data_IF_397756147332
#
_entry.id   IF_397756147332
#
_cell.length_a   1.000
_cell.length_b   1.000
_cell.length_c   1.000
_cell.angle_alpha   90.00
_cell.angle_beta   90.00
_cell.angle_gamma   90.00
#
_symmetry.space_group_name_H-M   'P 1'
#
loop_
_entity.id
_entity.type
_entity.pdbx_description
1 polymer ?
#
# COMPACT_ATOMS: atom_id res chain seq x y z
N UNK A 1 22.10 14.04 25.70
CA UNK A 1 21.14 15.12 25.74
C UNK A 1 19.68 15.26 25.25
N UNK A 2 18.70 14.52 26.23
CA UNK A 2 17.35 14.87 25.64
C UNK A 2 16.88 16.37 25.46
N UNK A 3 16.69 16.92 24.65
CA UNK A 3 15.82 18.08 24.67
C UNK A 3 14.47 17.95 25.03
N UNK A 4 14.25 18.44 26.12
CA UNK A 4 13.00 18.05 26.64
C UNK A 4 11.57 18.36 25.19
N UNK A 5 10.24 16.93 25.28
CA UNK A 5 9.62 17.36 24.29
C UNK A 5 8.66 18.74 24.48
N UNK A 6 8.54 18.91 22.74
CA UNK A 6 7.83 19.97 23.05
C UNK A 6 6.72 19.77 22.33
N UNK A 7 5.61 20.10 22.94
CA UNK A 7 4.10 19.97 22.89
C UNK A 7 3.27 20.22 21.91
N UNK A 8 3.26 20.00 20.79
CA UNK A 8 2.24 20.84 19.42
C UNK A 8 0.99 20.33 19.84
N UNK A 9 -0.34 20.79 20.66
CA UNK A 9 -1.30 20.87 20.75
C UNK A 9 -2.12 21.19 19.02
N UNK A 10 -2.85 19.42 18.35
CA UNK A 10 -3.72 19.76 17.37
C UNK A 10 -4.97 20.58 17.51
N UNK A 11 -5.28 21.45 16.57
CA UNK A 11 -6.47 22.45 16.38
C UNK A 11 -7.59 21.54 16.07
N UNK A 12 -8.70 21.02 16.55
CA UNK A 12 -9.55 19.92 15.52
C UNK A 12 -8.85 18.56 15.51
N UNK A 13 -8.19 17.74 16.51
CA UNK A 13 -7.37 16.36 15.81
C UNK A 13 -8.87 15.68 15.10
N UNK A 14 -7.98 15.49 14.19
CA UNK A 14 -9.01 13.84 12.91
C UNK A 14 -8.54 12.96 13.28
N UNK A 15 -9.66 11.91 13.34
CA UNK A 15 -8.86 10.39 14.08
C UNK A 15 -7.87 10.09 12.42
N UNK A 16 -7.03 9.06 12.80
CA UNK A 16 -6.30 8.85 11.36
C UNK A 16 -6.06 7.29 11.73
N UNK A 17 -5.37 6.53 10.64
CA UNK A 17 -5.28 5.16 10.98
C UNK A 17 -3.60 5.09 10.35
N UNK A 18 -3.00 5.78 10.28
CA UNK A 18 -1.71 6.05 9.27
C UNK A 18 -0.77 7.23 9.54
N UNK A 19 0.22 7.28 9.88
CA UNK A 19 1.30 8.27 9.97
C UNK A 19 2.49 8.33 8.97
N UNK A 20 3.07 9.21 8.21
CA UNK A 20 4.21 9.08 7.71
C UNK A 20 4.95 10.74 7.72
N UNK A 21 6.63 10.66 7.97
CA UNK A 21 6.82 11.75 8.30
C UNK A 21 7.94 12.21 6.38
N UNK A 22 8.16 13.61 6.25
CA UNK A 22 8.91 13.86 5.33
C UNK A 22 9.44 14.70 6.37
N UNK A 23 11.19 15.25 5.65
CA UNK A 23 11.77 16.30 6.51
C UNK A 23 12.78 16.50 6.11
N UNK A 24 13.18 17.73 6.00
CA UNK A 24 14.31 18.58 5.34
C UNK A 24 15.70 18.68 6.65
N UNK A 25 16.54 18.48 6.07
CA UNK A 25 17.83 18.54 7.17
C UNK A 25 19.04 17.27 7.44
N UNK A 26 19.76 17.01 7.76
CA UNK A 26 20.55 16.19 8.42
C UNK A 26 20.65 14.96 9.16
N UNK A 27 19.31 14.67 9.78
CA UNK A 27 18.77 13.70 10.65
C UNK A 27 18.42 12.25 9.52
N UNK A 28 19.02 11.32 9.60
CA UNK A 28 18.75 10.21 8.83
C UNK A 28 18.14 9.52 9.03
N UNK A 29 17.78 9.56 10.81
CA UNK A 29 16.61 8.44 11.30
C UNK A 29 15.48 9.47 12.33
N UNK A 30 14.01 8.71 11.91
CA UNK A 30 13.02 9.02 13.13
C UNK A 30 12.12 8.02 13.54
N UNK A 31 12.63 8.23 14.99
CA UNK A 31 11.70 7.01 15.70
C UNK A 31 10.12 7.95 15.99
N UNK A 32 9.39 7.28 16.33
CA UNK A 32 7.40 7.74 16.28
C UNK A 32 7.42 6.13 17.42
N UNK A 33 6.46 7.19 18.54
CA UNK A 33 5.78 6.05 19.32
C UNK A 33 4.53 6.43 19.66
N UNK A 34 3.66 5.58 20.35
CA UNK A 34 2.11 6.26 20.69
C UNK A 34 1.98 6.30 22.14
N UNK A 35 0.59 6.74 22.07
CA UNK A 35 0.20 6.14 23.93
C UNK A 35 -1.36 6.87 23.36
N UNK A 36 -2.01 5.96 24.40
CA UNK A 36 -3.46 5.95 24.67
C UNK A 36 -3.89 7.09 25.89
N UNK A 37 -2.98 7.27 26.34
CA UNK A 37 -3.13 8.92 27.63
C UNK A 37 -2.43 9.77 27.57
N UNK A 38 -1.36 9.65 27.09
CA UNK A 38 -0.20 10.47 26.89
C UNK A 38 0.50 10.60 28.40
N UNK A 39 0.41 9.78 29.20
CA UNK A 39 1.73 9.25 30.16
C UNK A 39 2.22 7.73 30.17
N UNK A 40 1.44 7.11 29.29
CA UNK A 40 2.02 5.42 29.32
C UNK A 40 2.60 5.55 28.05
N UNK A 41 3.80 5.47 27.74
CA UNK A 41 4.35 5.26 26.33
C UNK A 41 4.68 4.06 25.52
N UNK A 42 4.47 3.61 24.71
CA UNK A 42 4.85 2.35 23.99
C UNK A 42 6.35 2.64 23.76
N UNK A 43 7.15 1.57 23.11
CA UNK A 43 8.16 1.32 22.89
C UNK A 43 8.33 2.52 21.59
N UNK A 44 9.62 2.87 21.61
CA UNK A 44 10.13 3.32 19.94
C UNK A 44 10.11 2.71 18.85
N UNK A 45 9.27 3.44 17.34
CA UNK A 45 9.10 2.37 16.24
C UNK A 45 10.42 3.23 15.49
N UNK A 46 11.50 2.72 14.80
CA UNK A 46 11.88 3.53 13.87
C UNK A 46 11.56 3.04 12.75
N UNK A 47 11.36 4.39 12.23
CA UNK A 47 10.83 5.03 10.93
C UNK A 47 11.72 4.71 10.15
N UNK A 48 12.38 3.86 9.17
CA UNK A 48 12.64 3.88 7.75
C UNK A 48 12.90 4.31 6.96
N UNK A 49 13.62 5.19 6.31
CA UNK A 49 13.48 5.96 5.51
C UNK A 49 12.56 5.38 3.75
N UNK A 50 12.01 5.60 3.08
CA UNK A 50 11.32 4.61 2.24
C UNK A 50 11.62 5.17 1.27
N UNK A 51 12.36 3.66 0.54
CA UNK A 51 13.29 3.48 -0.64
C UNK A 51 13.25 3.69 -1.62
N UNK A 52 11.82 3.66 -2.21
CA UNK A 52 10.72 4.36 -2.86
C UNK A 52 10.57 6.17 -3.30
N UNK A 53 11.07 6.76 -1.68
CA UNK A 53 10.22 7.91 -1.77
C UNK A 53 11.62 9.06 -2.52
N UNK A 54 11.77 10.42 -1.92
CA UNK A 54 12.76 11.67 -2.06
C UNK A 54 13.91 10.81 -1.25
N UNK A 55 15.17 11.18 -1.26
CA UNK A 55 15.93 10.25 -0.10
C UNK A 55 17.13 11.74 -0.82
N UNK A 56 17.50 12.98 -0.28
CA UNK A 56 18.09 14.27 -0.67
C UNK A 56 18.00 14.90 1.09
N UNK A 57 19.14 15.55 1.00
CA UNK A 57 18.99 16.61 1.75
C UNK A 57 18.17 17.93 2.02
N UNK A 58 17.04 17.92 0.53
CA UNK A 58 16.34 18.90 0.17
C UNK A 58 15.09 18.39 1.24
N UNK A 59 14.84 16.89 1.13
CA UNK A 59 13.90 15.99 1.49
C UNK A 59 13.59 14.44 2.03
N UNK A 60 13.74 14.25 3.18
CA UNK A 60 13.90 12.71 3.42
C UNK A 60 12.07 12.54 3.14
N UNK A 61 11.60 10.98 2.78
CA UNK A 61 10.33 10.23 3.38
C UNK A 61 10.26 9.46 3.63
N UNK A 62 9.65 9.06 5.09
CA UNK A 62 9.47 7.63 6.07
C UNK A 62 8.87 6.72 5.37
N UNK A 63 8.72 5.61 5.52
CA UNK A 63 7.84 4.22 5.40
C UNK A 63 6.72 4.88 6.29
N UNK A 64 5.57 4.52 5.40
CA UNK A 64 3.90 4.41 5.92
C UNK A 64 3.93 3.37 7.42
N UNK A 65 3.87 4.29 8.45
CA UNK A 65 3.66 3.60 9.83
C UNK A 65 2.33 3.31 10.15
N UNK A 66 1.05 2.39 10.36
CA UNK A 66 -0.41 2.40 10.38
C UNK A 66 -0.14 2.04 12.28
N UNK A 67 -0.99 3.17 12.81
CA UNK A 67 -1.13 3.01 14.42
C UNK A 67 -2.11 2.29 14.98
N UNK A 68 -2.01 2.01 16.19
CA UNK A 68 -2.70 0.99 16.52
C UNK A 68 -4.16 1.77 17.07
N UNK A 69 -4.94 1.22 16.97
CA UNK A 69 -6.86 1.88 17.16
C UNK A 69 -7.16 2.62 18.12
N UNK A 70 -6.54 2.53 19.31
CA UNK A 70 -6.44 2.98 20.48
C UNK A 70 -5.06 3.88 20.66
N UNK A 71 -4.65 4.54 19.82
CA UNK A 71 -3.43 5.42 19.82
C UNK A 71 -4.21 7.36 19.53
N UNK A 72 -4.19 7.71 20.95
CA UNK A 72 -4.13 9.17 20.82
C UNK A 72 -3.16 10.07 21.11
N UNK A 73 -2.25 9.41 21.10
CA UNK A 73 -1.05 10.45 21.10
C UNK A 73 0.07 9.94 20.15
N UNK A 74 0.91 10.67 19.92
CA UNK A 74 2.36 10.73 19.19
C UNK A 74 3.31 11.46 19.32
N UNK A 75 4.17 10.91 19.77
CA UNK A 75 5.50 11.30 19.63
C UNK A 75 6.72 10.86 18.31
N UNK A 76 7.38 11.81 18.00
CA UNK A 76 8.24 11.77 17.24
C UNK A 76 9.99 11.94 17.90
N UNK A 77 10.78 11.50 17.55
CA UNK A 77 12.15 11.50 17.77
C UNK A 77 13.06 11.78 16.17
N UNK A 78 13.78 12.81 16.56
CA UNK A 78 14.89 12.83 15.72
C UNK A 78 16.06 12.59 16.20
N UNK A 79 17.09 11.70 15.58
CA UNK A 79 18.63 11.80 15.35
C UNK A 79 19.38 12.74 14.94
N UNK A 80 19.55 13.66 15.18
CA UNK A 80 20.27 15.15 14.50
C UNK A 80 19.03 16.54 14.27
N UNK A 81 19.94 17.12 13.66
CA UNK A 81 19.04 18.60 13.42
C UNK A 81 17.95 18.32 12.07
N UNK A 82 17.21 19.00 12.40
CA UNK A 82 15.96 18.54 11.58
C UNK A 82 15.30 20.43 10.98
N UNK A 83 15.93 21.02 10.11
CA UNK A 83 15.10 22.18 10.09
C UNK A 83 13.89 22.69 9.31
N UNK A 84 13.24 21.64 8.79
CA UNK A 84 11.86 21.29 8.70
C UNK A 84 10.88 19.88 8.74
N UNK A 85 10.01 19.83 9.09
CA UNK A 85 9.44 18.34 9.77
C UNK A 85 8.22 18.22 9.38
N UNK A 86 7.31 17.85 8.10
CA UNK A 86 5.73 17.61 8.09
C UNK A 86 5.75 16.10 8.50
N UNK A 87 4.66 16.56 9.05
CA UNK A 87 4.04 14.97 9.97
C UNK A 87 2.59 14.62 8.82
N UNK A 88 2.10 13.67 8.24
CA UNK A 88 1.11 13.04 7.25
C UNK A 88 0.37 12.40 8.25
N UNK A 89 -0.72 12.90 8.60
CA UNK A 89 -1.57 11.82 8.87
C UNK A 89 -2.62 11.37 8.07
N UNK A 90 -2.94 10.06 7.66
CA UNK A 90 -3.83 9.88 7.12
C UNK A 90 -5.35 9.25 7.28
N UNK A 91 -6.33 10.14 7.37
CA UNK A 91 -7.72 9.81 7.85
C UNK A 91 -8.65 9.43 6.48
N UNK A 92 -8.42 8.04 6.09
CA UNK A 92 -9.47 8.04 4.99
C UNK A 92 -10.69 7.62 4.86
N UNK A 93 -11.57 8.02 6.48
CA UNK A 93 -12.87 8.18 6.78
C UNK A 93 -12.80 6.56 7.09
N UNK A 94 -14.37 6.22 7.50
CA UNK A 94 -14.93 4.88 7.75
C UNK A 94 -15.40 4.44 6.06
N UNK A 95 -15.27 3.67 6.36
CA UNK A 95 -15.80 2.88 5.00
C UNK A 95 -17.63 2.67 5.26
N UNK A 96 -18.37 3.21 4.73
CA UNK A 96 -19.45 2.69 4.72
C UNK A 96 -19.72 1.03 4.60
N UNK A 97 -21.24 1.21 5.33
CA UNK A 97 -21.13 -0.46 5.54
C UNK A 97 -21.87 -0.87 3.67
N UNK A 98 -20.95 -1.86 3.26
CA UNK A 98 -21.39 -2.31 2.00
C UNK A 98 -23.12 -2.34 1.63
N UNK A 99 -23.54 -2.06 0.43
CA UNK A 99 -24.77 -2.40 0.13
C UNK A 99 -23.80 -3.65 -0.85
N UNK A 100 -24.05 -4.66 -1.21
CA UNK A 100 -23.35 -5.65 -1.91
C UNK A 100 -23.21 -5.44 -3.27
N UNK A 101 -21.80 -4.85 -3.52
CA UNK A 101 -21.00 -4.57 -4.98
C UNK A 101 -20.15 -5.24 -4.42
N UNK A 102 -19.47 -6.85 -4.99
CA UNK A 102 -17.96 -7.40 -5.69
C UNK A 102 -18.69 -6.83 -6.86
N UNK A 103 -17.62 -6.22 -7.51
CA UNK A 103 -17.49 -6.89 -9.33
C UNK A 103 -17.02 -7.89 -10.08
N UNK A 104 -17.53 -8.78 -10.36
CA UNK A 104 -17.12 -10.38 -11.27
C UNK A 104 -16.79 -9.41 -12.29
N UNK A 105 -15.86 -9.13 -12.81
CA UNK A 105 -14.90 -8.72 -14.61
C UNK A 105 -15.94 -9.69 -15.05
N UNK A 106 -16.93 -9.17 -16.17
CA UNK A 106 -17.30 -9.68 -16.90
C UNK A 106 -16.46 -10.66 -17.96
N UNK A 107 -17.17 -12.20 -17.87
CA UNK A 107 -16.31 -13.31 -18.38
C UNK A 107 -16.28 -12.52 -19.79
N UNK A 108 -15.00 -12.12 -20.59
CA UNK A 108 -14.35 -11.78 -21.73
C UNK A 108 -14.57 -12.41 -22.54
N UNK A 109 -15.26 -13.10 -22.96
CA UNK A 109 -15.10 -14.00 -23.84
C UNK A 109 -14.14 -13.65 -25.48
N UNK A 110 -13.38 -14.49 -24.94
CA UNK A 110 -11.60 -13.92 -26.36
C UNK A 110 -11.06 -15.43 -26.51
N UNK A 111 -11.36 -16.50 -27.38
CA UNK A 111 -11.03 -16.77 -28.41
C UNK A 111 -10.88 -18.52 -27.98
N UNK A 112 -10.90 -19.50 -28.66
CA UNK A 112 -11.62 -20.60 -28.96
C UNK A 112 -10.84 -21.62 -27.42
N UNK A 113 -9.70 -21.37 -26.80
CA UNK A 113 -9.15 -21.91 -25.90
C UNK A 113 -9.84 -21.73 -24.51
N UNK A 114 -10.77 -22.08 -23.84
CA UNK A 114 -11.08 -21.59 -22.48
C UNK A 114 -9.99 -21.45 -21.43
N UNK A 115 -9.81 -20.32 -21.08
CA UNK A 115 -8.49 -20.42 -19.74
C UNK A 115 -9.78 -21.04 -18.73
N UNK A 116 -9.08 -21.93 -17.59
CA UNK A 116 -10.75 -22.58 -16.93
C UNK A 116 -10.31 -21.98 -14.92
N UNK A 117 -9.57 -20.75 -15.47
CA UNK A 117 -9.20 -20.15 -13.87
C UNK A 117 -9.83 -19.26 -14.20
N UNK A 118 -11.32 -18.43 -13.52
CA UNK A 118 -11.85 -17.18 -13.61
C UNK A 118 -11.60 -15.90 -12.90
N UNK A 119 -11.33 -14.91 -13.49
CA UNK A 119 -10.89 -13.78 -12.85
C UNK A 119 -11.63 -13.72 -11.54
N UNK A 120 -10.89 -13.71 -10.37
CA UNK A 120 -11.46 -13.50 -8.58
C UNK A 120 -12.42 -12.02 -8.98
N UNK A 121 -13.88 -12.62 -7.69
CA UNK A 121 -14.24 -11.53 -7.34
C UNK A 121 -13.13 -10.40 -6.86
N UNK A 122 -13.62 -9.34 -6.97
CA UNK A 122 -12.73 -7.79 -6.46
C UNK A 122 -13.42 -6.20 -5.97
N UNK A 123 -13.01 -5.82 -5.50
CA UNK A 123 -13.51 -4.50 -4.88
C UNK A 123 -12.77 -3.60 -5.77
N UNK A 124 -13.57 -2.78 -6.46
CA UNK A 124 -13.00 -1.79 -7.81
C UNK A 124 -12.85 -0.59 -6.62
N UNK A 125 -12.45 0.10 -7.26
CA UNK A 125 -12.32 1.79 -6.92
C UNK A 125 -13.10 2.38 -6.71
N UNK A 126 -13.93 2.47 -7.00
CA UNK A 126 -15.77 2.65 -6.33
C UNK A 126 -16.21 2.53 -5.21
N UNK A 127 -15.70 0.71 -4.86
CA UNK A 127 -16.05 0.09 -3.87
C UNK A 127 -15.12 0.64 -2.81
N UNK A 128 -13.87 0.70 -2.87
CA UNK A 128 -13.04 1.08 -1.85
C UNK A 128 -12.93 2.61 -1.66
N UNK A 129 -13.08 3.63 -2.63
CA UNK A 129 -13.35 4.84 -2.56
C UNK A 129 -14.99 5.51 -3.12
N UNK A 130 -15.46 5.21 -2.40
CA UNK A 130 -16.69 5.75 -2.75
C UNK A 130 -17.10 7.25 -2.93
N UNK A 131 -16.18 7.99 -2.19
CA UNK A 131 -16.45 9.18 -2.43
C UNK A 131 -15.94 10.00 -3.53
N UNK A 132 -14.59 9.48 -4.41
CA UNK A 132 -14.23 9.67 -5.58
C UNK A 132 -12.92 10.86 -4.98
N UNK A 133 -12.47 10.91 -4.09
CA UNK A 133 -11.26 11.27 -3.58
C UNK A 133 -10.27 10.85 -4.10
N UNK A 134 -10.08 9.58 -4.39
CA UNK A 134 -8.92 8.70 -5.17
C UNK A 134 -8.88 8.25 -6.86
N UNK A 135 -8.79 9.29 -7.44
CA UNK A 135 -8.93 9.32 -8.85
C UNK A 135 -7.92 8.24 -9.20
N UNK A 136 -8.65 7.75 -10.21
CA UNK A 136 -7.26 6.69 -10.94
C UNK A 136 -6.23 7.77 -11.78
N UNK A 137 -5.40 7.41 -12.19
CA UNK A 137 -4.12 7.65 -12.88
C UNK A 137 -5.20 8.23 -14.70
N UNK A 138 -5.22 9.21 -14.86
CA UNK A 138 -6.20 9.64 -16.15
C UNK A 138 -5.60 9.40 -17.78
N UNK A 139 -4.46 9.09 -17.75
CA UNK A 139 -3.72 8.73 -18.76
C UNK A 139 -2.72 7.47 -18.77
N UNK A 140 -2.86 6.23 -18.12
CA UNK A 140 -2.41 4.91 -17.88
C UNK A 140 -1.40 4.67 -19.11
N UNK A 141 -0.34 4.41 -18.74
CA UNK A 141 0.59 3.61 -19.74
C UNK A 141 0.17 1.98 -19.29
N UNK A 142 0.19 1.23 -20.72
CA UNK A 142 -0.08 -0.20 -20.10
C UNK A 142 0.64 -1.10 -21.06
N UNK A 143 0.90 -2.01 -20.43
CA UNK A 143 2.13 -3.20 -20.51
C UNK A 143 1.29 -4.93 -20.85
N UNK A 144 2.29 -5.78 -21.54
CA UNK A 144 1.68 -6.79 -21.70
C UNK A 144 2.42 -7.71 -20.63
N UNK A 145 1.69 -8.34 -19.46
CA UNK A 145 2.32 -8.94 -18.63
C UNK A 145 3.32 -10.54 -19.33
N UNK A 146 3.90 -10.41 -18.45
CA UNK A 146 4.76 -11.73 -19.12
C UNK A 146 5.20 -12.38 -17.21
N UNK A 147 5.50 -11.51 -16.19
CA UNK A 147 5.59 -11.70 -15.53
C UNK A 147 4.95 -11.40 -14.45
N UNK A 148 4.60 -12.19 -12.72
CA UNK A 148 3.56 -11.59 -11.50
C UNK A 148 4.73 -11.61 -10.52
N UNK A 149 4.76 -10.34 -9.93
CA UNK A 149 5.34 -9.86 -8.58
C UNK A 149 4.67 -9.92 -7.75
N UNK A 150 4.69 -10.67 -6.75
CA UNK A 150 4.30 -10.34 -4.97
C UNK A 150 4.88 -9.53 -3.97
N UNK A 151 4.30 -9.16 -3.27
CA UNK A 151 4.86 -7.75 -2.70
C UNK A 151 4.21 -7.75 -1.63
N UNK A 152 4.79 -7.44 -0.23
CA UNK A 152 3.67 -7.20 1.03
C UNK A 152 3.59 -5.89 1.14
N UNK A 153 2.86 -4.94 1.74
CA UNK A 153 3.08 -3.50 2.06
C UNK A 153 3.32 -3.55 3.25
N UNK A 154 4.26 -3.77 3.99
CA UNK A 154 4.65 -3.68 5.54
C UNK A 154 4.23 -2.56 6.12
N UNK A 155 2.79 -2.99 6.24
CA UNK A 155 1.36 -2.67 6.73
C UNK A 155 0.63 -3.30 7.69
N UNK A 156 -0.57 -2.62 8.61
CA UNK A 156 -0.88 -3.22 9.53
C UNK A 156 -1.41 -4.68 8.88
N UNK A 157 -1.39 -5.84 9.84
CA UNK A 157 -1.89 -7.02 9.75
C UNK A 157 -3.50 -6.85 10.70
N UNK A 158 -3.89 -5.66 11.23
CA UNK A 158 -4.84 -6.24 12.42
C UNK A 158 -5.64 -4.93 12.02
N UNK A 159 -6.15 -4.49 10.77
CA UNK A 159 -7.03 -3.29 10.55
C UNK A 159 -8.30 -4.06 10.67
N UNK A 160 -9.27 -3.50 10.76
CA UNK A 160 -11.28 -3.71 10.37
C UNK A 160 -11.69 -3.67 9.40
N UNK A 161 -10.97 -2.39 8.50
CA UNK A 161 -11.61 -1.51 7.35
C UNK A 161 -10.29 -1.64 6.41
N UNK A 162 -10.36 -2.78 5.94
CA UNK A 162 -9.25 -2.82 4.70
C UNK A 162 -9.20 -2.33 3.30
N UNK A 163 -10.48 -1.14 2.86
CA UNK A 163 -10.70 -0.24 1.93
C UNK A 163 -10.53 0.81 2.81
N UNK A 164 -10.23 1.52 4.17
CA UNK A 164 -9.51 2.13 4.38
C UNK A 164 -7.99 1.73 4.43
N UNK A 165 -7.41 0.54 4.79
CA UNK A 165 -5.85 0.86 4.37
C UNK A 165 -5.57 0.83 3.01
N UNK A 166 -6.50 0.40 2.15
CA UNK A 166 -6.38 0.88 0.17
C UNK A 166 -6.04 2.10 0.21
N UNK A 167 -7.08 2.87 0.49
CA UNK A 167 -7.11 4.63 0.60
C UNK A 167 -5.89 4.96 1.52
N UNK A 168 -5.25 4.66 2.45
CA UNK A 168 -4.03 5.64 2.89
C UNK A 168 -3.29 4.85 2.31
N UNK A 169 -3.07 4.03 1.70
CA UNK A 169 -1.61 3.51 0.93
C UNK A 169 -1.83 4.21 -0.91
N UNK A 170 -3.31 4.08 -1.26
CA UNK A 170 -3.06 4.94 -2.32
C UNK A 170 -2.78 6.83 -2.50
N UNK A 171 -3.28 7.37 -0.76
CA UNK A 171 -2.49 8.67 -0.39
C UNK A 171 -0.97 9.01 -0.26
N UNK A 172 -0.52 7.65 0.33
CA UNK A 172 0.49 7.50 0.49
C UNK A 172 1.35 8.06 -0.87
N UNK A 173 1.12 6.75 -1.51
CA UNK A 173 1.70 6.42 -2.77
C UNK A 173 1.76 8.23 -3.68
N UNK A 174 0.55 8.84 -4.00
CA UNK A 174 0.28 9.57 -4.89
C UNK A 174 0.41 11.12 -4.09
N UNK A 175 -0.23 11.31 -3.09
CA UNK A 175 -0.02 12.48 -2.33
C UNK A 175 1.23 12.61 -1.85
N UNK A 176 2.20 11.94 -1.03
CA UNK A 176 3.11 12.17 -0.37
C UNK A 176 4.82 11.90 -1.18
N UNK A 177 4.56 10.75 -1.80
CA UNK A 177 5.47 10.22 -3.16
C UNK A 177 5.38 10.71 -4.88
N UNK A 178 3.86 11.60 -4.45
CA UNK A 178 3.79 12.24 -6.14
C UNK A 178 3.83 11.09 -7.16
N UNK A 179 3.65 9.97 -7.01
CA UNK A 179 2.98 8.79 -7.51
C UNK A 179 1.66 9.37 -8.77
N UNK A 180 1.34 9.03 -9.94
CA UNK A 180 0.11 9.10 -10.42
C UNK A 180 -0.75 8.20 -9.98
N UNK A 181 -0.69 7.13 -9.46
CA UNK A 181 -1.58 6.73 -8.76
C UNK A 181 -1.10 5.71 -7.50
N UNK A 182 -1.71 4.76 -7.29
CA UNK A 182 -0.82 3.52 -6.42
C UNK A 182 -0.58 2.37 -7.02
N UNK A 183 0.61 2.55 -6.51
CA UNK A 183 2.08 1.40 -6.98
C UNK A 183 1.65 -0.01 -7.64
N UNK A 184 0.64 -0.55 -6.94
CA UNK A 184 -0.09 -1.84 -7.36
C UNK A 184 -1.44 -2.13 -8.27
N UNK A 185 -0.81 -3.31 -9.40
CA UNK A 185 -2.47 -3.70 -9.71
C UNK A 185 -3.80 -4.07 -8.95
N UNK A 186 -3.14 -5.04 -8.16
CA UNK A 186 -4.19 -5.24 -6.72
C UNK A 186 -3.38 -5.91 -5.78
N UNK A 187 -4.42 -5.17 -4.87
CA UNK A 187 -4.06 -5.75 -3.30
C UNK A 187 -4.73 -6.59 -2.70
N UNK A 188 -4.28 -7.40 -1.54
CA UNK A 188 -5.21 -8.24 -0.93
C UNK A 188 -5.53 -8.07 0.62
N UNK A 189 -6.46 -8.51 1.11
CA UNK A 189 -6.36 -8.33 2.27
C UNK A 189 -5.95 -9.48 3.05
N UNK A 190 -5.87 -9.61 4.34
CA UNK A 190 -6.08 -10.78 5.27
C UNK A 190 -6.99 -11.56 5.25
N UNK A 191 -8.33 -10.72 5.05
CA UNK A 191 -9.39 -11.46 4.94
C UNK A 191 -9.67 -12.28 3.70
N UNK A 192 -8.90 -12.15 2.84
CA UNK A 192 -9.04 -12.37 1.32
C UNK A 192 -9.24 -11.73 0.24
N UNK A 193 -10.02 -11.16 0.61
CA UNK A 193 -10.42 -9.60 -0.34
C UNK A 193 -9.74 -9.12 -1.66
N UNK A 194 -10.18 -9.32 -2.96
CA UNK A 194 -8.89 -8.52 -3.94
C UNK A 194 -9.70 -7.15 -3.99
N UNK A 195 -8.62 -6.00 -3.75
CA UNK A 195 -8.60 -4.76 -4.37
C UNK A 195 -7.89 -4.22 -5.48
N UNK A 196 -8.57 -3.66 -6.59
CA UNK A 196 -8.25 -3.27 -7.82
C UNK A 196 -7.60 -2.24 -7.28
N UNK A 197 -5.99 -2.04 -7.55
CA UNK A 197 -5.28 -0.64 -7.31
C UNK A 197 -5.49 -0.09 -9.00
N UNK A 198 -4.17 -0.24 -9.68
CA UNK A 198 -4.33 -0.39 -11.09
C UNK A 198 -5.44 -0.84 -12.04
N UNK A 199 -5.36 -1.61 -11.54
CA UNK A 199 -6.34 -3.11 -12.53
C UNK A 199 -5.53 -3.55 -13.64
N UNK A 200 -6.12 -4.56 -14.28
CA UNK A 200 -5.48 -5.39 -15.30
C UNK A 200 -4.99 -4.42 -16.07
N UNK A 201 -3.62 -5.04 -17.19
CA UNK A 201 -2.69 -4.77 -18.03
C UNK A 201 -2.20 -3.48 -18.23
N UNK A 202 -2.31 -2.85 -16.82
CA UNK A 202 -1.50 -1.51 -16.74
C UNK A 202 -0.75 -1.08 -16.00
N UNK A 203 0.49 -0.37 -16.74
CA UNK A 203 1.95 -0.14 -15.75
C UNK A 203 1.84 -0.35 -14.43
N UNK A 204 2.10 -0.92 -13.52
CA UNK A 204 2.69 -0.99 -12.22
C UNK A 204 3.53 0.34 -12.09
N UNK A 205 3.75 0.60 -10.41
CA UNK A 205 4.95 1.52 -10.29
C UNK A 205 5.62 0.71 -8.99
N UNK A 206 5.59 -0.74 -8.68
CA UNK A 206 5.68 -1.99 -7.41
C UNK A 206 6.75 -2.06 -7.89
N UNK A 207 7.41 -2.05 -9.03
CA UNK A 207 9.12 -2.64 -9.99
C UNK A 207 10.11 -2.05 -9.84
N UNK A 208 11.03 -1.39 -9.06
CA UNK A 208 11.66 -0.11 -9.12
C UNK A 208 12.48 -0.12 -10.77
N UNK A 209 12.13 0.86 -11.50
CA UNK A 209 12.93 0.90 -12.37
C UNK A 209 12.38 0.24 -13.56
N UNK A 210 12.20 -0.89 -13.08
CA UNK A 210 11.73 -2.72 -14.20
C UNK A 210 10.30 -2.84 -13.80
N UNK A 211 9.05 -1.71 -14.05
CA UNK A 211 7.24 -2.07 -13.94
C UNK A 211 6.59 -2.50 -15.74
N UNK A 212 7.74 -2.82 -16.73
CA UNK A 212 7.00 -3.05 -18.03
C UNK A 212 6.97 -4.76 -17.52
N UNK A 213 6.27 -5.42 -18.35
CA UNK A 213 5.99 -6.85 -18.33
C UNK A 213 5.59 -6.92 -17.04
N UNK A 214 5.57 -6.72 -15.82
CA UNK A 214 4.42 -7.05 -14.78
C UNK A 214 3.39 -6.48 -14.14
N UNK A 215 2.86 -8.16 -13.66
CA UNK A 215 1.69 -7.37 -12.83
C UNK A 215 1.74 -7.61 -11.37
N UNK A 216 1.82 -6.45 -10.79
CA UNK A 216 2.14 -6.25 -9.17
C UNK A 216 0.81 -6.83 -7.98
N UNK A 217 0.97 -7.82 -7.26
CA UNK A 217 -0.09 -7.98 -6.25
C UNK A 217 0.66 -7.35 -4.89
N UNK A 218 -0.01 -6.79 -3.97
CA UNK A 218 0.69 -6.59 -3.06
C UNK A 218 -0.29 -7.12 -2.12
N UNK A 219 0.02 -8.11 -0.66
CA UNK A 219 -0.43 -8.56 0.47
C UNK A 219 -0.24 -7.66 1.20
N UNK A 220 -1.36 -7.14 1.67
CA UNK A 220 -1.70 -6.29 2.59
C UNK A 220 -1.54 -6.69 4.22
N UNK A 221 -0.40 -6.47 4.51
CA UNK A 221 0.30 -6.46 5.75
C UNK A 221 1.61 -6.70 6.18
N UNK A 222 2.52 -6.97 7.15
CA UNK A 222 4.13 -7.47 7.52
C UNK A 222 3.73 -8.81 7.49
N UNK A 223 4.56 -9.37 6.56
CA UNK A 223 4.99 -11.13 6.38
C UNK A 223 6.39 -11.05 6.45
N UNK A 224 7.61 -10.36 6.87
CA UNK A 224 9.08 -10.38 7.73
C UNK A 224 8.42 -11.60 8.43
N UNK A 225 7.84 -11.59 9.25
CA UNK A 225 8.02 -13.15 10.23
C UNK A 225 6.57 -13.41 10.77
N UNK A 226 5.33 -13.29 10.03
CA UNK A 226 4.08 -13.34 10.15
C UNK A 226 4.12 -14.04 8.69
N UNK A 227 3.28 -15.26 8.45
CA UNK A 227 2.64 -15.87 7.52
C UNK A 227 1.77 -15.45 7.23
N UNK A 228 1.22 -15.27 6.11
CA UNK A 228 -0.12 -14.60 5.63
C UNK A 228 -1.22 -15.28 5.93
N UNK A 229 -2.30 -15.17 5.88
CA UNK A 229 -4.10 -15.90 6.34
C UNK A 229 -4.28 -16.68 5.20
N UNK A 230 -4.43 -18.24 5.30
CA UNK A 230 -4.85 -18.90 4.14
C UNK A 230 -6.02 -18.47 3.21
N UNK A 231 -6.79 -17.39 3.97
CA UNK A 231 -7.38 -16.58 2.88
C UNK A 231 -7.14 -15.63 1.89
N UNK A 232 -5.86 -15.17 2.23
CA UNK A 232 -4.80 -14.16 1.62
C UNK A 232 -4.40 -15.10 0.36
N UNK A 233 -3.85 -16.17 1.00
CA UNK A 233 -2.70 -17.13 0.20
C UNK A 233 -3.89 -18.09 -1.02
N UNK A 234 -4.90 -17.98 -0.60
CA UNK A 234 -6.31 -18.30 -1.55
C UNK A 234 -6.63 -17.82 -2.82
N UNK A 235 -6.79 -16.13 -2.46
CA UNK A 235 -7.13 -15.12 -2.89
C UNK A 235 -5.60 -15.17 -4.24
N UNK A 236 -4.55 -15.32 -3.76
CA UNK A 236 -3.44 -14.99 -4.12
C UNK A 236 -3.71 -15.88 -5.53
N UNK A 237 -3.41 -17.58 -5.12
CA UNK A 237 -3.20 -18.49 -6.09
C UNK A 237 -4.54 -18.19 -7.11
N UNK A 238 -5.76 -17.99 -6.60
CA UNK A 238 -6.49 -17.71 -7.57
C UNK A 238 -6.68 -16.69 -8.85
N UNK A 239 -6.07 -15.37 -8.42
CA UNK A 239 -5.47 -14.40 -9.04
C UNK A 239 -4.42 -13.89 -9.95
N UNK A 240 -3.73 -15.09 -9.65
CA UNK A 240 -1.89 -15.33 -10.02
C UNK A 240 -2.48 -16.84 -11.24
N UNK A 241 -3.52 -17.63 -10.36
CA UNK A 241 -3.63 -18.71 -11.60
C UNK A 241 -4.61 -18.28 -13.10
N UNK A 242 -5.47 -17.13 -12.82
CA UNK A 242 -6.34 -16.39 -13.66
C UNK A 242 -5.20 -15.98 -14.55
N UNK A 243 -4.02 -14.69 -14.10
CA UNK A 243 -3.55 -14.02 -14.92
C UNK A 243 -2.35 -14.89 -15.48
N UNK A 244 -2.01 -15.77 -15.07
CA UNK A 244 -1.01 -16.96 -15.29
C UNK A 244 -1.87 -17.36 -17.10
N UNK A 245 -3.23 -17.84 -16.62
CA UNK A 245 -3.83 -18.26 -17.54
C UNK A 245 -4.36 -17.44 -19.00
N UNK A 246 -4.43 -16.34 -18.47
CA UNK A 246 -4.96 -15.36 -19.62
C UNK A 246 -3.56 -14.91 -20.31
N UNK A 247 -2.49 -14.62 -19.64
CA UNK A 247 -1.52 -14.37 -20.58
C UNK A 247 -0.75 -15.31 -20.77
N UNK A 248 -1.10 -16.52 -20.89
CA UNK A 248 -0.07 -17.83 -21.47
C UNK A 248 1.58 -17.87 -20.82
N UNK A 249 0.93 -17.61 -19.21
CA UNK A 249 2.44 -18.15 -18.47
C UNK A 249 2.44 -19.55 -17.61
N UNK A 250 3.56 -19.93 -18.15
CA UNK A 250 3.74 -21.49 -17.67
C UNK A 250 3.60 -20.99 -16.44
N UNK A 251 3.21 -21.35 -15.18
CA UNK A 251 2.98 -21.34 -13.62
C UNK A 251 4.00 -22.07 -12.89
N UNK A 252 4.31 -23.41 -13.89
CA UNK A 252 5.68 -24.35 -13.06
C UNK A 252 6.78 -22.98 -14.79
N UNK A 253 6.72 -22.42 -14.93
CA UNK A 253 8.35 -22.03 -15.72
C UNK A 253 9.17 -21.26 -15.16
N UNK A 254 10.24 -20.57 -15.42
CA UNK A 254 11.02 -20.37 -15.15
C UNK A 254 12.04 -19.11 -16.05
N UNK A 255 12.21 -17.74 -16.38
CA UNK A 255 11.99 -17.27 -16.94
C UNK A 255 13.08 -16.17 -16.59
N UNK A 256 13.60 -15.37 -17.25
CA UNK A 256 14.65 -13.58 -16.22
C UNK A 256 13.57 -12.73 -16.93
N UNK A 257 13.90 -11.85 -16.10
CA UNK A 257 12.90 -11.04 -16.59
C UNK A 257 13.87 -9.56 -17.25
N UNK A 258 13.52 -9.35 -18.38
CA UNK A 258 14.41 -8.93 -19.32
C UNK A 258 15.01 -7.15 -19.08
N UNK A 259 14.49 -6.77 -17.85
CA UNK A 259 15.00 -5.66 -17.57
C UNK A 259 15.96 -5.20 -16.17
N UNK A 260 14.68 -6.32 -15.44
CA UNK A 260 16.09 -6.60 -14.14
C UNK A 260 16.93 -7.45 -13.89
N UNK A 261 16.73 -8.75 -15.07
CA UNK A 261 18.10 -9.67 -15.11
C UNK A 261 17.59 -10.82 -13.53
N UNK A 262 16.52 -10.44 -12.79
CA UNK A 262 16.19 -11.24 -11.95
C UNK A 262 14.73 -12.67 -12.80
#
# INVERSE_FOLDING_TARGET
WQSPATAIPLTQPEPFIAASLAWKGESQSFDIRFSTDGERWGEWISLHLDSHGEQSPERYVSELYFADADSRYVQFRAQGPVEQLQAHFYDPGKTKEKTERSSEAPLAFRGPEYCPCPQPAYEDRADWCPDGSCPPNSSPDFTNVTHLIVHHSAGTNTASDWAAVVRSIWDFHVITRGWSDIGYNWLIAPTGVVYEGRGDGILGAHFCGTNGNTMGVCMMGDYTNITPTEAALDALKELLAWKACDADIDPLGKAFHPSSNL
#
